data_IF_457861082909
#
_entry.id   IF_457861082909
#
_cell.length_a   1.000
_cell.length_b   1.000
_cell.length_c   1.000
_cell.angle_alpha   90.00
_cell.angle_beta   90.00
_cell.angle_gamma   90.00
#
_symmetry.space_group_name_H-M   'P 1'
#
loop_
_entity.id
_entity.type
_entity.pdbx_description
1 polymer ?
#
# COMPACT_ATOMS: atom_id res chain seq x y z
N UNK A 1 -19.01 -6.00 6.29
CA UNK A 1 -18.80 -7.18 7.89
C UNK A 1 -17.12 -6.23 8.37
N UNK A 2 -17.03 -6.24 9.48
CA UNK A 2 -15.37 -5.77 9.96
C UNK A 2 -14.12 -6.68 9.14
N UNK A 3 -13.63 -6.62 7.94
CA UNK A 3 -12.72 -7.31 8.18
C UNK A 3 -11.79 -7.26 9.05
N UNK A 4 -11.78 -8.48 10.11
CA UNK A 4 -10.87 -8.62 10.92
C UNK A 4 -9.49 -8.87 10.12
N UNK A 5 -8.29 -8.21 10.02
CA UNK A 5 -7.09 -8.48 9.03
C UNK A 5 -6.90 -9.91 10.12
N UNK A 6 -7.25 -10.83 8.95
CA UNK A 6 -6.10 -12.58 9.63
C UNK A 6 -4.59 -12.13 10.01
N UNK A 7 -4.22 -12.27 11.04
CA UNK A 7 -2.61 -12.18 11.09
C UNK A 7 -1.63 -12.84 9.99
N UNK A 8 -2.56 -13.46 9.08
CA UNK A 8 -1.75 -14.17 7.45
C UNK A 8 -1.50 -12.35 6.73
N UNK A 9 -2.88 -12.08 7.10
CA UNK A 9 -3.02 -10.29 5.44
C UNK A 9 -1.87 -9.57 6.24
N UNK A 10 -2.04 -9.61 7.61
CA UNK A 10 -1.06 -8.36 8.13
C UNK A 10 0.50 -8.36 7.85
N UNK A 11 1.21 -9.99 7.49
CA UNK A 11 2.28 -10.54 6.96
C UNK A 11 2.30 -10.42 5.33
N UNK A 12 1.02 -10.26 4.68
CA UNK A 12 0.91 -10.44 3.32
C UNK A 12 2.08 -9.80 2.20
N UNK A 13 2.68 -9.54 1.53
CA UNK A 13 3.20 -8.71 0.90
C UNK A 13 2.31 -8.81 -0.55
N UNK A 14 1.66 -7.53 -0.63
CA UNK A 14 0.82 -7.72 -1.88
C UNK A 14 1.25 -6.44 -3.23
N UNK A 15 1.07 -6.91 -4.50
CA UNK A 15 1.50 -6.21 -5.90
C UNK A 15 1.01 -4.73 -5.76
N UNK A 16 2.01 -4.19 -6.72
CA UNK A 16 1.44 -2.37 -6.86
C UNK A 16 0.10 -2.71 -7.41
N UNK A 17 -0.65 -3.98 -8.43
CA UNK A 17 -1.59 -3.92 -9.35
C UNK A 17 -2.71 -3.85 -7.41
N UNK A 18 -2.76 -4.46 -6.70
CA UNK A 18 -3.59 -5.31 -5.22
C UNK A 18 -3.72 -3.58 -5.03
N UNK A 19 -2.50 -2.94 -4.23
CA UNK A 19 -2.68 -1.50 -3.79
C UNK A 19 -3.30 -0.57 -4.65
N UNK A 20 -3.02 -0.36 -6.01
CA UNK A 20 -3.40 0.49 -6.76
C UNK A 20 -5.43 0.07 -6.31
N UNK A 21 -5.51 -1.11 -6.40
CA UNK A 21 -7.16 -1.51 -7.04
C UNK A 21 -8.03 -1.17 -4.99
N UNK A 22 -6.62 -1.19 -4.04
CA UNK A 22 -7.61 -0.86 -2.47
C UNK A 22 -7.41 0.81 -2.55
N UNK A 23 -6.80 1.35 -2.58
CA UNK A 23 -6.82 2.95 -2.68
C UNK A 23 -7.78 3.85 -3.71
N UNK A 24 -8.51 3.05 -4.34
CA UNK A 24 -9.68 3.82 -5.33
C UNK A 24 -9.88 3.47 -6.77
N UNK A 25 -8.69 2.53 -7.34
CA UNK A 25 -7.93 2.17 -8.60
C UNK A 25 -7.29 3.24 -9.31
N UNK A 26 -5.99 3.42 -7.88
CA UNK A 26 -5.44 4.63 -8.82
C UNK A 26 -4.33 3.96 -9.94
N UNK A 27 -3.53 5.39 -11.03
CA UNK A 27 -3.39 4.60 -11.76
C UNK A 27 -1.84 4.72 -11.16
N UNK A 28 -1.04 3.73 -12.05
CA UNK A 28 0.17 3.61 -11.60
C UNK A 28 1.34 5.04 -11.62
N UNK A 29 1.06 6.01 -12.42
CA UNK A 29 1.12 7.36 -12.56
C UNK A 29 1.22 8.15 -10.97
N UNK A 30 -0.06 7.70 -10.22
CA UNK A 30 -0.22 8.20 -9.19
C UNK A 30 0.72 7.83 -7.97
N UNK A 31 0.84 6.17 -8.10
CA UNK A 31 1.41 5.66 -6.92
C UNK A 31 3.06 5.88 -7.11
N UNK A 32 3.62 6.41 -8.36
CA UNK A 32 4.78 6.26 -8.39
C UNK A 32 4.64 7.92 -7.91
N UNK A 33 4.27 8.99 -8.35
CA UNK A 33 4.20 10.19 -7.64
C UNK A 33 3.64 10.37 -6.01
N UNK A 34 3.25 9.96 -5.28
CA UNK A 34 3.46 9.37 -4.19
C UNK A 34 4.47 9.21 -3.15
N UNK A 35 4.92 7.73 -3.97
CA UNK A 35 6.76 7.25 -3.60
C UNK A 35 7.49 8.41 -3.38
N UNK A 36 7.61 9.70 -4.41
CA UNK A 36 8.58 10.84 -4.40
C UNK A 36 8.05 12.24 -3.81
N UNK A 37 6.87 12.18 -2.95
CA UNK A 37 6.14 12.68 -2.47
C UNK A 37 6.57 12.44 -0.85
N UNK A 38 7.42 13.08 0.03
CA UNK A 38 7.88 12.85 1.12
C UNK A 38 6.75 13.19 2.19
N UNK A 39 6.14 14.66 2.13
CA UNK A 39 5.13 14.97 2.62
C UNK A 39 3.85 14.10 3.18
N UNK A 40 3.72 12.85 2.25
CA UNK A 40 2.58 12.06 1.86
C UNK A 40 3.05 10.93 2.98
N UNK A 41 4.58 10.69 3.46
CA UNK A 41 4.46 9.48 4.11
C UNK A 41 4.77 8.25 3.56
N UNK A 42 4.41 8.09 2.02
CA UNK A 42 3.73 6.50 1.62
C UNK A 42 4.90 5.66 1.87
N UNK A 43 4.20 4.31 2.22
CA UNK A 43 5.07 3.51 2.17
C UNK A 43 6.21 2.75 1.17
N UNK A 44 7.43 2.73 1.27
CA UNK A 44 8.18 2.22 0.31
C UNK A 44 8.27 0.84 0.08
N UNK A 45 8.13 0.55 -1.51
CA UNK A 45 8.00 -0.93 -1.62
C UNK A 45 9.21 -1.73 -1.63
N UNK A 46 8.90 -2.69 -1.25
CA UNK A 46 9.96 -4.11 -1.52
C UNK A 46 10.23 -4.33 -2.63
N UNK A 47 11.12 -4.34 -3.09
CA UNK A 47 12.09 -5.08 -4.71
C UNK A 47 11.79 -5.87 -4.81
N UNK A 48 10.96 -7.59 -5.24
CA UNK A 48 11.76 -8.60 -5.26
C UNK A 48 11.40 -8.64 -7.54
N UNK A 49 12.57 -9.02 -7.76
CA UNK A 49 12.66 -9.31 -9.02
C UNK A 49 12.26 -8.21 -10.37
N UNK A 50 12.57 -7.38 -9.26
CA UNK A 50 11.91 -5.67 -10.24
C UNK A 50 10.68 -5.43 -10.04
N UNK A 51 9.80 -6.39 -9.34
CA UNK A 51 8.21 -5.77 -9.02
C UNK A 51 8.20 -5.22 -7.63
N UNK A 52 7.14 -4.08 -7.57
CA UNK A 52 7.39 -3.84 -6.31
C UNK A 52 6.27 -4.16 -5.50
N UNK A 53 6.38 -4.72 -4.15
CA UNK A 53 5.51 -5.09 -2.71
C UNK A 53 5.26 -4.47 -2.21
N UNK A 54 4.19 -4.61 -1.30
CA UNK A 54 4.23 -3.55 0.29
C UNK A 54 3.64 -4.57 1.09
N UNK A 55 4.01 -4.16 2.18
CA UNK A 55 3.39 -5.06 3.53
C UNK A 55 2.04 -4.55 3.44
N UNK A 56 0.94 -5.44 3.91
CA UNK A 56 -0.41 -5.45 3.79
C UNK A 56 -0.80 -4.32 4.80
N UNK A 57 0.07 -4.45 6.16
CA UNK A 57 0.14 -3.52 7.64
C UNK A 57 0.70 -2.14 7.27
N UNK A 58 1.18 -1.76 6.35
CA UNK A 58 2.29 -0.61 6.11
C UNK A 58 0.97 0.42 5.23
N UNK A 59 0.03 -0.62 4.26
CA UNK A 59 -0.75 0.18 3.28
C UNK A 59 -2.10 0.44 4.41
N UNK A 60 -2.64 -0.32 5.18
CA UNK A 60 -3.82 0.34 6.39
C UNK A 60 -3.60 0.78 7.24
N UNK A 61 -2.14 1.16 7.97
CA UNK A 61 -1.40 1.90 8.89
C UNK A 61 -1.51 3.53 8.20
N UNK A 62 -1.49 3.57 6.77
CA UNK A 62 -0.78 5.26 5.97
C UNK A 62 -2.35 5.25 5.84
N UNK A 63 -3.58 4.22 5.49
CA UNK A 63 -5.00 4.71 4.97
C UNK A 63 -5.24 5.65 6.28
N UNK A 64 -4.88 4.49 7.75
CA UNK A 64 -5.59 5.36 8.94
C UNK A 64 -5.10 6.45 9.25
N UNK A 65 -3.58 6.81 8.99
CA UNK A 65 -3.04 8.65 9.53
C UNK A 65 -3.86 9.23 8.40
N UNK A 66 -4.37 9.23 6.96
CA UNK A 66 -4.93 9.89 6.18
C UNK A 66 -6.42 10.19 6.70
N UNK A 67 -7.33 9.65 7.64
CA UNK A 67 -8.76 9.93 8.44
C UNK A 67 -8.92 10.87 9.58
N UNK A 68 -7.50 10.68 9.94
CA UNK A 68 -7.54 11.53 11.83
C UNK A 68 -6.66 12.79 11.07
#
# INVERSE_FOLDING_TARGET
MPNVPSPASETALVSARTVRAELGDISDMTLWRWLHRPDLNFPQPILIARRRYWRWADIEAWKQSMID
#
